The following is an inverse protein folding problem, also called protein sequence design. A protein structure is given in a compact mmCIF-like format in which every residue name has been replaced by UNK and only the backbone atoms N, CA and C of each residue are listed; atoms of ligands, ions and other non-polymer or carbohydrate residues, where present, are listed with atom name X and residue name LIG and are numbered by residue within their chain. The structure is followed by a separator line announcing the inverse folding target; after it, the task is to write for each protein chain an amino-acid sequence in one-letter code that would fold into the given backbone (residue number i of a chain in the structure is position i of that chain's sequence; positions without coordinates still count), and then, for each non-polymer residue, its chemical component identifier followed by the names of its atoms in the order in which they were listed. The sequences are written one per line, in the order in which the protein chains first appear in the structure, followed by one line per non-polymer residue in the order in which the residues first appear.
data_IF_996711087733
#
_entry.id   IF_996711087733
#
_cell.length_a   1.000
_cell.length_b   1.000
_cell.length_c   1.000
_cell.angle_alpha   90.00
_cell.angle_beta   90.00
_cell.angle_gamma   90.00
#
_symmetry.space_group_name_H-M   'P 1'
#
loop_
_entity.id
_entity.type
_entity.pdbx_description
1 polymer ?
#
# COMPACT_ATOMS: atom_id res chain seq x y z
N UNK A 1 -34.29 34.69 -0.49
CA UNK A 1 -33.32 33.12 -0.98
C UNK A 1 -32.09 33.52 -0.10
N UNK A 2 -31.14 33.94 0.60
CA UNK A 2 -30.34 34.14 1.04
C UNK A 2 -29.75 33.33 1.92
N UNK A 3 -30.66 33.30 3.01
CA UNK A 3 -30.70 32.19 3.88
C UNK A 3 -30.59 30.84 4.01
N UNK A 4 -31.12 30.28 3.06
CA UNK A 4 -30.77 29.15 2.41
C UNK A 4 -29.68 28.52 2.31
N UNK A 5 -28.92 29.41 1.17
CA UNK A 5 -28.18 29.36 0.98
C UNK A 5 -26.76 29.49 1.82
N UNK A 6 -26.56 30.35 2.50
CA UNK A 6 -25.87 30.16 3.70
C UNK A 6 -26.41 29.30 4.31
N UNK A 7 -27.18 28.54 4.70
CA UNK A 7 -27.04 27.45 5.75
C UNK A 7 -26.77 25.80 5.15
N UNK A 8 -26.77 26.06 3.80
CA UNK A 8 -26.21 24.96 2.79
C UNK A 8 -24.68 25.64 2.74
N UNK A 9 -23.94 26.14 2.66
CA UNK A 9 -22.75 26.56 2.87
C UNK A 9 -22.13 25.62 4.11
N UNK A 10 -22.70 26.29 5.24
CA UNK A 10 -22.24 26.31 6.69
C UNK A 10 -22.18 24.36 7.26
N UNK A 11 -23.69 23.58 6.49
CA UNK A 11 -23.76 22.41 6.25
C UNK A 11 -22.81 21.62 5.23
N UNK A 12 -22.06 22.18 4.23
CA UNK A 12 -21.04 21.47 3.53
C UNK A 12 -19.89 21.89 4.11
N UNK A 13 -19.15 23.18 4.97
CA UNK A 13 -18.26 23.55 5.84
C UNK A 13 -17.79 22.48 7.15
N UNK A 14 -18.67 22.08 7.55
CA UNK A 14 -19.15 21.21 8.72
C UNK A 14 -18.82 19.54 8.04
N UNK A 15 -19.92 19.05 7.42
CA UNK A 15 -19.10 17.88 6.27
C UNK A 15 -18.14 17.53 6.46
N UNK A 16 -17.07 18.72 6.07
CA UNK A 16 -15.90 18.51 4.98
C UNK A 16 -15.28 18.45 6.31
N UNK A 17 -15.03 19.47 7.62
CA UNK A 17 -14.48 19.27 8.53
C UNK A 17 -14.31 17.69 9.14
N UNK A 18 -15.87 17.73 9.47
CA UNK A 18 -15.61 16.09 10.26
C UNK A 18 -15.09 15.07 9.35
N UNK A 19 -15.34 15.20 7.97
CA UNK A 19 -14.53 13.85 7.04
C UNK A 19 -13.29 14.23 7.32
N UNK A 20 -12.54 15.05 7.68
CA UNK A 20 -10.95 15.29 7.62
C UNK A 20 -10.54 15.06 8.90
N UNK A 21 -11.60 15.33 10.01
CA UNK A 21 -10.86 15.13 11.35
C UNK A 21 -11.27 13.61 11.08
N UNK A 22 -12.08 12.66 10.59
CA UNK A 22 -11.88 10.81 10.59
C UNK A 22 -11.19 10.37 9.95
N UNK A 23 -10.76 11.47 8.69
CA UNK A 23 -9.73 10.74 7.42
C UNK A 23 -7.89 10.83 8.40
N UNK A 24 -7.62 12.03 9.24
CA UNK A 24 -6.97 12.04 10.14
C UNK A 24 -6.50 11.02 11.40
N UNK A 25 -7.60 10.52 11.71
CA UNK A 25 -7.76 9.92 13.04
C UNK A 25 -8.13 8.12 12.46
N UNK A 26 -8.27 7.83 11.16
CA UNK A 26 -8.10 6.70 10.67
C UNK A 26 -6.96 6.35 9.85
N UNK A 27 -6.05 7.14 8.99
CA UNK A 27 -4.74 7.29 9.12
C UNK A 27 -3.80 6.72 10.38
N UNK A 28 -3.95 7.17 11.62
CA UNK A 28 -3.03 7.54 12.35
C UNK A 28 -3.55 6.05 13.27
N UNK A 29 -4.82 5.41 12.91
CA UNK A 29 -4.79 4.04 13.65
C UNK A 29 -4.03 3.32 12.85
N UNK A 30 -4.36 3.15 11.56
CA UNK A 30 -3.73 2.20 10.55
C UNK A 30 -2.48 2.19 10.46
N UNK A 31 -1.37 3.40 10.65
CA UNK A 31 -0.42 3.36 10.90
C UNK A 31 0.04 2.87 12.36
N UNK A 32 -0.62 3.05 13.63
CA UNK A 32 -0.33 2.38 14.82
C UNK A 32 -0.30 0.60 14.47
N UNK A 33 -1.33 0.35 13.69
CA UNK A 33 -1.27 -1.35 13.34
C UNK A 33 -0.32 -1.70 12.98
N UNK A 34 0.20 -0.77 11.68
CA UNK A 34 1.15 -1.59 10.92
C UNK A 34 2.62 -0.96 11.64
N UNK A 35 2.69 -0.43 12.21
CA UNK A 35 3.90 0.13 13.14
C UNK A 35 3.98 -1.18 14.04
N UNK A 36 2.87 -1.75 15.01
CA UNK A 36 3.02 -2.65 15.84
C UNK A 36 3.23 -3.77 14.59
N UNK A 37 2.90 -4.03 13.78
CA UNK A 37 3.00 -5.96 13.10
C UNK A 37 4.21 -5.32 12.18
N UNK A 38 5.28 -4.07 12.14
CA UNK A 38 6.85 -3.57 11.39
C UNK A 38 7.24 -5.25 10.90
N UNK A 39 7.78 -5.30 12.40
CA UNK A 39 8.58 -6.52 12.43
C UNK A 39 8.26 -7.82 11.57
N UNK A 40 7.38 -8.19 11.77
CA UNK A 40 6.86 -9.57 11.19
C UNK A 40 6.53 -9.25 9.80
N UNK A 41 6.15 -7.67 9.03
CA UNK A 41 5.82 -7.56 8.40
C UNK A 41 6.81 -7.23 7.06
N UNK A 42 8.09 -6.41 7.96
CA UNK A 42 9.31 -6.86 7.30
C UNK A 42 10.19 -7.99 7.02
N UNK A 43 9.78 -9.09 7.50
CA UNK A 43 10.21 -10.59 7.29
C UNK A 43 9.30 -10.92 6.09
N UNK A 44 8.15 -11.01 6.18
CA UNK A 44 6.98 -11.64 5.41
C UNK A 44 7.24 -10.54 3.71
N UNK A 45 7.34 -9.30 3.52
CA UNK A 45 7.28 -8.96 2.66
C UNK A 45 8.88 -8.84 1.78
N UNK A 46 9.74 -8.70 3.00
CA UNK A 46 10.81 -9.12 2.52
C UNK A 46 11.22 -10.75 1.58
N UNK A 47 10.75 -11.34 1.91
CA UNK A 47 10.47 -13.13 1.87
C UNK A 47 9.98 -13.08 -0.07
N UNK A 48 8.64 -12.37 0.42
CA UNK A 48 7.82 -12.25 -0.82
C UNK A 48 8.75 -11.54 -1.94
N UNK A 49 9.36 -10.54 -1.92
CA UNK A 49 10.07 -9.97 -2.99
C UNK A 49 11.32 -10.74 -3.18
N UNK A 50 11.97 -11.40 -2.61
CA UNK A 50 12.79 -12.54 -3.09
C UNK A 50 12.09 -13.61 -3.94
N UNK A 51 11.05 -14.00 -3.80
CA UNK A 51 10.26 -15.09 -4.26
C UNK A 51 9.79 -14.26 -5.51
N UNK A 52 9.09 -13.18 -5.86
CA UNK A 52 9.01 -12.48 -6.72
C UNK A 52 9.82 -12.06 -7.98
N UNK A 53 10.90 -11.45 -7.23
CA UNK A 53 11.88 -9.99 -8.02
C UNK A 53 13.00 -11.30 -8.76
N UNK A 54 12.86 -12.26 -8.05
CA UNK A 54 14.20 -13.06 -8.81
C UNK A 54 14.04 -13.42 -9.88
N UNK A 55 12.82 -14.41 -9.87
CA UNK A 55 12.34 -14.90 -11.32
C UNK A 55 12.36 -13.97 -12.63
N UNK A 56 12.11 -12.54 -11.95
CA UNK A 56 11.73 -11.53 -12.81
C UNK A 56 13.30 -11.05 -13.33
N UNK A 57 14.38 -11.17 -12.74
CA UNK A 57 15.18 -10.70 -12.93
C UNK A 57 16.22 -12.06 -13.99
N UNK A 58 15.60 -13.12 -13.94
CA UNK A 58 16.58 -14.28 -14.78
C UNK A 58 15.68 -14.07 -16.58
N UNK A 59 14.59 -13.63 -16.53
CA UNK A 59 13.50 -13.74 -17.44
C UNK A 59 13.68 -12.40 -18.08
N UNK A 60 14.01 -11.14 -17.80
CA UNK A 60 13.46 -9.72 -18.03
C UNK A 60 15.05 -9.48 -17.94
N UNK A 61 16.09 -9.65 -17.68
CA UNK A 61 17.41 -9.08 -17.70
C UNK A 61 18.12 -9.62 -18.64
N UNK A 62 19.34 -8.83 -19.27
CA UNK A 62 19.79 -8.77 -20.48
C UNK A 62 21.39 -9.67 -19.72
N UNK A 63 21.88 -10.36 -20.13
CA UNK A 63 23.59 -11.10 -20.25
C UNK A 63 23.61 -10.97 -19.01
N UNK A 64 25.00 -10.63 -17.95
CA UNK A 64 25.74 -10.98 -16.74
C UNK A 64 24.39 -10.35 -15.70
N UNK A 65 23.56 -9.70 -16.21
CA UNK A 65 22.44 -9.32 -14.99
C UNK A 65 21.51 -10.73 -14.75
N UNK A 66 21.21 -11.54 -15.59
CA UNK A 66 20.72 -13.13 -15.33
C UNK A 66 20.52 -13.51 -13.83
N UNK A 67 22.05 -13.86 -13.78
CA UNK A 67 22.36 -14.18 -12.37
C UNK A 67 21.95 -13.54 -10.91
N UNK A 68 21.69 -12.51 -10.90
CA UNK A 68 21.01 -11.15 -10.18
C UNK A 68 20.31 -12.50 -8.99
N UNK A 69 20.52 -11.97 -7.64
CA UNK A 69 19.61 -12.69 -6.62
C UNK A 69 19.90 -11.68 -5.63
N UNK A 70 19.24 -11.91 -4.30
CA UNK A 70 19.02 -11.32 -3.21
C UNK A 70 19.94 -11.78 -2.56
N UNK A 71 21.17 -11.00 -1.94
CA UNK A 71 22.31 -11.79 -0.59
C UNK A 71 21.06 -11.10 0.52
N UNK A 72 20.98 -10.16 0.36
CA UNK A 72 19.94 -9.39 2.04
C UNK A 72 18.92 -8.66 1.17
N UNK A 73 17.31 -8.53 2.07
CA UNK A 73 16.50 -8.20 1.65
C UNK A 73 15.79 -8.00 3.16
N UNK A 74 16.00 -6.35 3.53
CA UNK A 74 15.37 -5.78 4.21
C UNK A 74 14.88 -4.16 4.36
N UNK A 75 13.59 -3.91 4.78
CA UNK A 75 12.66 -3.02 4.78
C UNK A 75 13.40 -2.13 5.61
N UNK A 76 14.27 -2.38 6.67
CA UNK A 76 14.57 -1.59 8.44
C UNK A 76 13.55 -1.63 9.15
N UNK A 77 13.88 -0.51 9.88
CA UNK A 77 12.90 -0.52 11.30
C UNK A 77 11.97 0.42 11.06
N UNK A 78 12.03 1.19 9.86
CA UNK A 78 10.90 2.42 9.84
C UNK A 78 9.88 1.69 9.30
N UNK A 79 8.43 1.98 10.20
CA UNK A 79 7.28 1.48 8.88
C UNK A 79 6.71 2.63 8.24
N UNK A 80 5.87 1.85 7.17
CA UNK A 80 5.13 2.82 6.42
C UNK A 80 4.12 3.41 6.91
N UNK A 81 3.91 4.63 6.69
CA UNK A 81 2.41 5.26 7.33
C UNK A 81 1.55 5.29 6.25
N UNK A 82 0.63 5.39 6.62
CA UNK A 82 -0.95 4.98 5.82
C UNK A 82 -1.53 6.48 6.18
N UNK A 83 -2.00 7.57 5.41
CA UNK A 83 -3.09 8.62 5.13
C UNK A 83 -3.83 8.69 4.52
N UNK A 84 -4.91 9.54 4.28
CA UNK A 84 -5.91 9.94 3.28
C UNK A 84 -6.53 8.49 3.03
N UNK A 85 -7.62 7.79 4.27
CA UNK A 85 -7.74 6.64 3.84
C UNK A 85 -9.54 6.86 3.51
N UNK A 86 -9.88 6.59 2.46
CA UNK A 86 -11.16 6.63 1.44
C UNK A 86 -11.72 5.31 1.70
N UNK A 87 -13.05 4.78 2.24
CA UNK A 87 -14.02 3.43 1.99
C UNK A 87 -14.85 4.39 0.80
N UNK A 88 -14.97 3.64 0.11
CA UNK A 88 -16.15 3.52 -1.07
C UNK A 88 -17.18 3.01 -0.48
N UNK A 89 -18.01 2.96 -0.99
CA UNK A 89 -20.04 2.33 -0.45
C UNK A 89 -19.73 1.31 -1.15
N UNK A 90 -20.35 0.08 -0.43
CA UNK A 90 -20.42 -1.14 -1.04
C UNK A 90 -20.97 -1.21 -2.58
N UNK A 91 -20.58 -1.39 -3.69
CA UNK A 91 -20.83 -1.97 -5.00
C UNK A 91 -21.12 -2.98 -5.98
N UNK A 92 -22.56 -3.62 -6.88
CA UNK A 92 -21.92 -4.80 -7.07
C UNK A 92 -21.12 -4.41 -8.50
N UNK A 93 -20.22 -5.70 -8.54
CA UNK A 93 -19.93 -5.60 -10.27
C UNK A 93 -20.22 -5.84 -11.56
N UNK A 94 -20.04 -6.14 -12.46
CA UNK A 94 -20.68 -6.84 -13.89
C UNK A 94 -21.38 -8.26 -13.66
N UNK A 95 -20.66 -9.00 -13.12
CA UNK A 95 -20.88 -10.56 -13.06
C UNK A 95 -21.95 -10.75 -11.64
N UNK A 96 -22.57 -9.39 -11.01
CA UNK A 96 -23.17 -9.52 -9.77
C UNK A 96 -22.97 -9.64 -8.58
N UNK A 97 -21.86 -9.48 -8.32
CA UNK A 97 -20.74 -9.69 -7.36
C UNK A 97 -20.55 -8.17 -6.39
N UNK A 98 -21.01 -8.13 -5.24
CA UNK A 98 -20.65 -7.04 -3.91
C UNK A 98 -19.25 -7.14 -3.76
N UNK A 99 -18.77 -6.25 -3.64
CA UNK A 99 -17.58 -5.59 -3.38
C UNK A 99 -17.09 -4.12 -2.65
N UNK A 100 -15.97 -3.90 -1.32
CA UNK A 100 -15.95 -2.50 -1.14
C UNK A 100 -14.46 -2.54 -1.78
N UNK A 101 -14.45 -1.12 -1.96
CA UNK A 101 -12.81 -0.24 -2.87
C UNK A 101 -12.65 0.45 -1.44
N UNK A 102 -11.11 -0.04 -0.64
CA UNK A 102 -10.39 1.30 0.04
C UNK A 102 -9.43 1.77 -0.37
N UNK A 103 -9.14 2.99 -0.42
CA UNK A 103 -8.12 3.53 -1.11
C UNK A 103 -6.67 4.58 0.34
N UNK A 104 -6.20 4.20 0.03
CA UNK A 104 -5.20 4.79 1.01
C UNK A 104 -3.46 5.14 0.63
N UNK A 105 -3.28 6.73 0.96
CA UNK A 105 -1.64 7.45 0.60
C UNK A 105 -1.12 6.31 1.18
N UNK A 106 0.26 5.82 1.03
CA UNK A 106 1.17 4.81 1.87
C UNK A 106 2.40 5.99 0.96
N UNK A 107 3.03 6.11 2.47
CA UNK A 107 4.35 6.88 2.08
C UNK A 107 5.14 5.87 3.30
N UNK A 108 6.33 5.86 2.45
CA UNK A 108 7.71 5.09 3.39
C UNK A 108 8.87 5.68 3.10
N UNK A 109 9.56 6.16 4.59
CA UNK A 109 11.29 6.35 3.94
C UNK A 109 11.74 5.45 4.67
N UNK A 110 12.18 4.60 4.13
CA UNK A 110 13.32 3.42 4.03
C UNK A 110 14.63 3.22 4.68
N UNK A 111 14.76 3.14 5.80
CA UNK A 111 16.42 2.86 5.56
C UNK A 111 16.76 1.44 5.93
N UNK A 112 15.98 0.96 4.44
CA UNK A 112 16.44 -0.29 4.16
C UNK A 112 17.72 -1.02 3.65
N UNK A 113 18.06 -2.45 3.82
CA UNK A 113 19.10 -2.89 3.77
C UNK A 113 19.21 -3.85 2.74
N UNK A 114 18.75 -4.00 1.26
CA UNK A 114 18.72 -4.73 0.38
C UNK A 114 19.95 -4.65 -0.19
N UNK A 115 20.90 -6.10 -0.81
CA UNK A 115 22.03 -6.88 -1.78
C UNK A 115 21.47 -7.46 -2.29
N UNK A 116 22.29 -7.14 -3.23
CA UNK A 116 21.87 -8.19 -4.67
C UNK A 116 23.28 -8.52 -5.19
N UNK A 117 23.49 -9.24 -5.39
CA UNK A 117 24.53 -9.99 -5.99
C UNK A 117 24.93 -10.68 -7.63
N UNK A 118 25.66 -10.01 -8.62
CA UNK A 118 25.46 -11.24 -9.74
C UNK A 118 26.91 -11.38 -9.82
N UNK A 119 27.36 -12.43 -10.88
CA UNK A 119 28.37 -13.49 -10.93
C UNK A 119 29.32 -12.11 -11.77
N UNK A 120 29.09 -11.62 -12.92
CA UNK A 120 30.00 -10.37 -13.56
C UNK A 120 30.16 -9.36 -12.54
N UNK A 121 29.41 -8.97 -12.21
CA UNK A 121 29.19 -7.35 -11.72
C UNK A 121 29.18 -6.92 -10.39
N UNK A 122 29.86 -8.21 -9.42
CA UNK A 122 30.05 -7.93 -8.27
C UNK A 122 28.61 -7.73 -7.31
N UNK A 123 28.69 -6.66 -6.15
CA UNK A 123 27.76 -6.57 -4.84
C UNK A 123 26.56 -5.35 -5.01
N UNK A 124 25.72 -5.23 -5.23
CA UNK A 124 25.10 -3.56 -5.59
C UNK A 124 23.82 -3.77 -3.91
N UNK A 125 24.08 -2.78 -3.30
CA UNK A 125 23.83 -2.37 -2.27
C UNK A 125 22.68 -1.38 -2.56
N UNK A 126 21.25 -1.23 -1.94
CA UNK A 126 20.27 -0.25 -2.00
C UNK A 126 20.42 0.10 -0.05
N UNK A 127 20.36 0.70 0.39
CA UNK A 127 20.72 1.36 2.27
C UNK A 127 19.36 2.41 2.45
N UNK A 128 18.64 2.92 1.32
CA UNK A 128 17.99 3.86 1.55
C UNK A 128 16.66 3.78 0.53
N UNK A 129 15.43 3.74 0.41
CA UNK A 129 14.73 3.40 -0.61
C UNK A 129 13.20 4.25 -0.14
N UNK A 130 13.10 5.53 -0.75
CA UNK A 130 11.92 6.17 -0.23
C UNK A 130 10.40 5.67 -1.54
N UNK A 131 8.95 5.32 -0.83
CA UNK A 131 8.29 4.69 -1.64
C UNK A 131 6.78 5.50 -1.04
N UNK A 132 6.48 6.35 -2.36
CA UNK A 132 4.95 7.20 -1.99
C UNK A 132 4.09 6.52 -3.31
N UNK A 133 2.84 6.46 -2.96
CA UNK A 133 1.70 6.21 -3.54
C UNK A 133 0.10 5.83 -3.15
N UNK A 134 -0.51 5.95 -4.09
CA UNK A 134 -1.99 5.54 -3.94
C UNK A 134 -1.84 3.97 -3.89
N UNK A 135 -2.86 3.51 -2.75
CA UNK A 135 -2.75 2.15 -2.70
C UNK A 135 -4.40 1.78 -2.82
N UNK A 136 -5.10 0.90 -3.77
CA UNK A 136 -6.69 0.51 -3.81
C UNK A 136 -6.45 -0.88 -3.14
N UNK A 137 -7.27 -1.33 -1.97
CA UNK A 137 -7.82 -2.93 -1.77
C UNK A 137 -9.32 -3.22 -2.13
N UNK A 138 -9.23 -3.95 -2.79
CA UNK A 138 -10.35 -4.65 -3.25
C UNK A 138 -10.86 -5.50 -2.82
N UNK A 139 -11.84 -5.69 -1.72
CA UNK A 139 -12.84 -6.48 -0.76
C UNK A 139 -13.98 -7.08 -1.71
N UNK A 140 -13.47 -8.14 -2.40
CA UNK A 140 -14.32 -9.18 -3.11
C UNK A 140 -14.24 -10.74 -2.60
N UNK A 141 -15.36 -11.45 -2.77
CA UNK A 141 -16.84 -10.99 -2.70
C UNK A 141 -16.87 -10.99 -1.07
N UNK A 142 -17.83 -10.01 -0.86
CA UNK A 142 -18.70 -9.71 0.19
C UNK A 142 -19.38 -10.63 0.18
N UNK A 143 -19.71 -10.89 1.67
CA UNK A 143 -20.21 -12.62 2.01
C UNK A 143 -21.43 -12.44 2.94
N UNK A 144 -22.15 -12.94 3.09
CA UNK A 144 -23.32 -13.13 4.49
C UNK A 144 -22.58 -14.26 5.40
N UNK A 145 -21.60 -14.21 5.24
CA UNK A 145 -21.29 -15.61 6.30
C UNK A 145 -19.55 -14.84 7.06
N UNK A 146 -19.36 -15.40 8.17
CA UNK A 146 -18.00 -14.96 8.30
C UNK A 146 -16.87 -16.12 7.93
N UNK A 147 -15.80 -15.50 7.59
CA UNK A 147 -15.38 -13.68 7.13
C UNK A 147 -16.12 -13.24 6.23
N UNK A 148 -16.95 -11.77 6.39
CA UNK A 148 -17.59 -11.36 5.67
C UNK A 148 -17.04 -11.05 4.13
N UNK A 149 -15.88 -11.07 4.33
CA UNK A 149 -15.34 -10.93 2.48
C UNK A 149 -14.41 -12.13 2.32
N UNK A 150 -14.60 -12.67 1.38
CA UNK A 150 -14.10 -13.43 0.91
C UNK A 150 -12.63 -13.70 0.50
N UNK A 151 -12.15 -12.49 -0.22
CA UNK A 151 -10.79 -12.36 -0.85
C UNK A 151 -10.32 -10.66 -0.80
N UNK A 152 -8.81 -10.19 -0.62
CA UNK A 152 -8.58 -9.22 -0.74
C UNK A 152 -7.57 -8.89 -1.42
N UNK A 153 -7.81 -8.26 -2.89
CA UNK A 153 -6.98 -7.69 -3.20
C UNK A 153 -6.56 -6.37 -3.47
N UNK A 154 -5.38 -6.26 -4.27
CA UNK A 154 -4.72 -5.20 -3.78
C UNK A 154 -3.96 -4.40 -4.50
N UNK A 155 -3.16 -3.37 -4.97
CA UNK A 155 -2.81 -2.61 -5.91
C UNK A 155 -2.41 -1.39 -5.89
N UNK A 156 -1.14 -0.91 -6.39
CA UNK A 156 -1.65 0.68 -6.52
C UNK A 156 -2.21 1.82 -7.95
N UNK A 157 -2.79 2.49 -7.30
CA UNK A 157 -3.99 2.76 -8.10
C UNK A 157 -2.96 3.37 -9.73
N UNK A 158 -1.46 3.75 -9.65
CA UNK A 158 -0.82 4.29 -10.68
C UNK A 158 0.57 4.08 -10.18
N UNK A 159 1.70 4.09 -10.92
CA UNK A 159 2.78 3.26 -10.78
C UNK A 159 3.37 4.42 -9.84
N UNK A 160 3.93 3.77 -8.79
CA UNK A 160 4.23 4.66 -7.22
C UNK A 160 6.15 5.46 -7.32
N UNK A 161 5.99 6.26 -6.47
CA UNK A 161 7.19 7.29 -6.89
C UNK A 161 7.80 6.23 -5.96
N UNK A 162 9.44 6.02 -6.24
CA UNK A 162 10.22 6.12 -6.07
C UNK A 162 11.83 6.83 -5.98
N UNK A 163 12.40 7.05 -4.54
CA UNK A 163 13.38 7.55 -5.09
C UNK A 163 14.69 7.01 -4.04
#
# INVERSE_FOLDING_TARGET
NDSTTLQKSRSLAFNASAAADANDRSGSFLTDVIASLWSHMNTAISAEVKATVEPMFKEMLPGPLKSMHFTKCSLGDVPLRLDNCIVHECKTNLVGKEYVQIEIDVVWDGQCDIELKADYIGRLGVKHLKLSGRMSFLLQPVMDTIPVVGAVQYGFVNPPQLE
#
